data_IF_006274036804
#
_entry.id   IF_006274036804
#
_cell.length_a   1.000
_cell.length_b   1.000
_cell.length_c   1.000
_cell.angle_alpha   90.00
_cell.angle_beta   90.00
_cell.angle_gamma   90.00
#
_symmetry.space_group_name_H-M   'P 1'
#
loop_
_entity.id
_entity.type
_entity.pdbx_description
1 polymer ?
#
# COMPACT_ATOMS: atom_id res chain seq x y z
N UNK A 1 -3.67 -16.62 8.86
CA UNK A 1 -2.69 -15.11 8.99
C UNK A 1 -0.81 -15.39 8.94
N UNK A 2 -0.32 -15.38 7.78
CA UNK A 2 1.20 -15.39 7.40
C UNK A 2 1.93 -14.44 9.00
N UNK A 3 2.73 -14.74 8.91
CA UNK A 3 4.28 -14.35 9.45
C UNK A 3 4.50 -12.52 8.82
N UNK A 4 4.71 -12.72 7.35
CA UNK A 4 4.76 -11.58 6.44
C UNK A 4 3.86 -10.56 6.36
N UNK A 5 3.37 -11.08 7.08
CA UNK A 5 1.71 -9.16 6.68
C UNK A 5 1.88 -8.87 8.55
N UNK A 6 2.45 -9.69 9.42
CA UNK A 6 2.44 -9.47 10.54
C UNK A 6 3.63 -8.41 10.02
N UNK A 7 5.12 -9.06 9.65
CA UNK A 7 6.19 -8.25 9.50
C UNK A 7 6.29 -7.06 8.74
N UNK A 8 4.93 -6.96 7.39
CA UNK A 8 4.75 -5.93 7.12
C UNK A 8 3.82 -4.41 8.26
N UNK A 9 3.40 -5.00 8.66
CA UNK A 9 2.52 -4.08 9.68
C UNK A 9 3.34 -3.28 10.72
N UNK A 10 3.98 -4.00 10.78
CA UNK A 10 5.22 -3.88 12.02
C UNK A 10 6.82 -2.90 11.37
N UNK A 11 6.63 -3.36 10.09
CA UNK A 11 7.49 -2.22 9.77
C UNK A 11 6.90 -0.63 9.10
N UNK A 12 6.01 -0.89 8.64
CA UNK A 12 5.12 0.33 8.56
C UNK A 12 5.17 1.03 9.72
N UNK A 13 4.59 0.55 11.11
CA UNK A 13 4.90 1.29 12.49
C UNK A 13 5.77 1.93 12.36
N UNK A 14 7.32 1.36 12.28
CA UNK A 14 8.60 1.50 12.03
C UNK A 14 9.18 2.83 11.20
N UNK A 15 8.63 2.93 9.74
CA UNK A 15 8.88 3.17 8.37
C UNK A 15 7.94 4.18 7.81
N UNK A 16 6.68 4.44 8.58
CA UNK A 16 5.57 5.49 8.10
C UNK A 16 6.18 6.76 8.00
N UNK A 17 6.76 6.72 8.90
CA UNK A 17 7.30 8.73 9.34
C UNK A 17 7.35 9.32 8.47
N UNK A 18 7.48 9.34 7.48
CA UNK A 18 7.87 10.53 6.55
C UNK A 18 7.29 10.70 4.70
N UNK A 19 6.56 9.34 4.74
CA UNK A 19 5.94 9.79 3.67
C UNK A 19 4.37 9.78 3.58
N UNK A 20 4.11 9.61 5.00
CA UNK A 20 2.24 9.72 5.64
C UNK A 20 2.41 11.09 6.26
N UNK A 21 3.38 12.27 6.38
CA UNK A 21 3.18 13.14 6.98
C UNK A 21 1.99 14.19 6.69
N UNK A 22 1.49 13.56 5.47
CA UNK A 22 -0.16 14.72 5.12
C UNK A 22 -1.03 13.78 5.27
N UNK A 23 -1.03 12.87 5.90
CA UNK A 23 -2.22 11.94 5.82
C UNK A 23 -2.72 11.74 7.16
N UNK A 24 -3.72 11.46 7.76
CA UNK A 24 -4.77 11.30 9.12
C UNK A 24 -5.63 10.71 8.68
N UNK A 25 -6.36 9.80 9.32
CA UNK A 25 -7.29 9.07 9.68
C UNK A 25 -6.82 7.80 9.39
N UNK A 26 -8.19 6.84 9.95
CA UNK A 26 -7.95 5.24 9.71
C UNK A 26 -8.38 4.39 8.34
N UNK A 27 -7.19 3.30 8.38
CA UNK A 27 -7.80 1.83 7.93
C UNK A 27 -7.70 0.81 7.89
N UNK A 28 -8.67 0.25 7.66
CA UNK A 28 -9.02 -1.32 8.01
C UNK A 28 -8.76 -1.88 7.21
N UNK A 29 -7.97 -2.85 6.74
CA UNK A 29 -7.58 -3.73 5.79
C UNK A 29 -8.30 -5.55 6.70
N UNK A 30 -9.18 -5.95 5.76
CA UNK A 30 -9.78 -7.19 5.86
C UNK A 30 -9.64 -8.07 4.95
N UNK A 31 -8.03 -9.11 5.48
CA UNK A 31 -7.69 -9.85 4.59
C UNK A 31 -8.01 -11.20 4.89
N UNK A 32 -8.62 -11.70 3.83
CA UNK A 32 -9.38 -13.30 3.44
C UNK A 32 -8.06 -13.71 3.47
N UNK A 33 -8.23 -15.09 4.08
CA UNK A 33 -6.78 -15.80 4.13
C UNK A 33 -7.57 -17.24 4.44
N UNK A 34 -6.55 -18.18 4.55
CA UNK A 34 -7.58 -20.04 4.85
C UNK A 34 -8.41 -20.20 6.28
N UNK A 35 -8.24 -19.83 7.03
CA UNK A 35 -8.63 -19.50 8.37
C UNK A 35 -9.32 -18.68 8.68
N UNK A 36 -10.08 -17.85 7.77
CA UNK A 36 -10.62 -16.74 7.78
C UNK A 36 -10.46 -15.47 7.84
N UNK A 37 -11.31 -14.31 7.86
CA UNK A 37 -10.67 -12.94 7.77
C UNK A 37 -10.17 -12.16 8.78
N UNK A 38 -8.38 -12.10 8.53
CA UNK A 38 -8.13 -11.17 9.56
C UNK A 38 -8.29 -9.69 9.40
N UNK A 39 -8.25 -8.65 10.78
CA UNK A 39 -8.91 -7.68 11.10
C UNK A 39 -7.44 -6.63 11.31
N UNK A 40 -6.71 -5.81 10.67
CA UNK A 40 -5.85 -4.83 10.66
C UNK A 40 -6.34 -3.54 10.62
N UNK A 41 -6.00 -2.56 11.57
CA UNK A 41 -6.50 -1.33 11.85
C UNK A 41 -5.07 -0.23 11.86
N UNK A 42 -5.27 0.60 10.84
CA UNK A 42 -3.90 1.23 10.79
C UNK A 42 -4.74 2.65 11.31
N UNK A 43 -4.26 3.23 12.45
CA UNK A 43 -4.09 4.56 12.45
C UNK A 43 -3.29 5.45 11.95
N UNK A 44 -3.43 6.57 11.57
CA UNK A 44 -2.33 7.33 11.24
C UNK A 44 -2.90 8.89 11.35
N UNK A 45 -1.56 9.38 12.17
CA UNK A 45 -1.76 10.87 12.34
C UNK A 45 -0.67 11.93 11.74
N UNK A 46 -0.77 12.27 11.13
CA UNK A 46 0.26 13.36 9.71
C UNK A 46 2.21 13.01 10.45
N UNK A 47 2.20 11.63 9.84
CA UNK A 47 2.89 10.43 10.37
C UNK A 47 3.18 9.52 11.08
N UNK A 48 3.00 9.72 12.08
CA UNK A 48 2.68 8.54 13.51
C UNK A 48 2.15 7.29 13.08
N UNK A 49 2.39 6.54 12.90
CA UNK A 49 1.40 5.04 12.41
C UNK A 49 1.40 4.32 13.55
N UNK A 50 0.03 3.57 13.82
CA UNK A 50 -0.31 2.71 14.93
C UNK A 50 -1.14 2.10 13.74
N UNK A 51 -0.84 0.43 14.36
CA UNK A 51 -1.61 -0.66 14.06
C UNK A 51 -2.30 -1.28 15.26
N UNK A 52 -3.32 -1.72 14.96
CA UNK A 52 -4.23 -2.45 16.38
C UNK A 52 -4.26 -3.86 15.45
N UNK A 53 -4.65 -4.98 15.93
CA UNK A 53 -5.01 -6.02 15.43
C UNK A 53 -6.95 -6.05 15.93
N UNK A 54 -8.14 -5.87 15.03
CA UNK A 54 -9.30 -6.13 15.49
C UNK A 54 -9.29 -4.57 15.47
N UNK A 55 -10.67 -4.21 15.22
CA UNK A 55 -11.02 -3.19 14.91
C UNK A 55 -12.36 -2.48 14.49
N UNK A 56 -13.36 -1.96 15.41
CA UNK A 56 -14.78 -1.97 15.68
C UNK A 56 -14.88 -1.38 13.78
N UNK A 57 -16.27 -1.08 13.61
CA UNK A 57 -16.94 -1.27 12.27
C UNK A 57 -16.89 0.48 11.37
N UNK A 58 -16.53 1.46 11.98
CA UNK A 58 -15.97 2.58 11.67
C UNK A 58 -14.23 3.23 11.51
N UNK A 59 -13.61 2.79 10.22
CA UNK A 59 -12.80 2.78 9.53
C UNK A 59 -12.99 4.21 8.32
N UNK A 60 -12.22 4.85 8.20
CA UNK A 60 -12.70 5.98 7.19
C UNK A 60 -12.33 5.19 6.16
N UNK A 61 -12.04 4.63 5.84
CA UNK A 61 -11.86 3.23 4.73
C UNK A 61 -11.44 1.92 5.00
N UNK A 62 -12.45 0.84 4.51
CA UNK A 62 -11.93 -0.42 4.84
C UNK A 62 -11.85 -0.72 3.03
N UNK A 63 -10.94 -1.48 3.28
CA UNK A 63 -9.90 -2.29 2.23
C UNK A 63 -10.38 -3.77 2.10
N UNK A 64 -10.69 -4.38 1.47
CA UNK A 64 -11.18 -6.12 1.65
C UNK A 64 -10.07 -6.31 0.60
N UNK A 65 -9.16 -7.21 0.42
CA UNK A 65 -8.54 -8.42 -0.04
C UNK A 65 -8.24 -9.59 0.30
N UNK A 66 -7.72 -10.43 -0.79
CA UNK A 66 -7.03 -11.81 0.08
C UNK A 66 -5.25 -11.27 0.38
N UNK A 67 -5.39 -12.43 1.44
CA UNK A 67 -3.96 -12.19 1.68
C UNK A 67 -2.43 -12.42 0.56
N UNK A 68 -2.67 -12.79 -0.76
CA UNK A 68 -2.17 -13.52 -1.29
C UNK A 68 -1.83 -11.78 -1.99
N UNK A 69 -2.82 -11.56 -2.75
CA UNK A 69 -2.59 -10.30 -3.52
C UNK A 69 -2.18 -8.73 -2.46
N UNK A 70 -2.37 -8.89 -1.10
CA UNK A 70 -1.87 -7.99 -0.51
C UNK A 70 -0.10 -7.83 0.03
N UNK A 71 0.26 -9.35 -0.32
CA UNK A 71 1.58 -9.26 -0.13
C UNK A 71 2.44 -9.64 -1.65
N UNK A 72 1.34 -9.56 -2.56
CA UNK A 72 2.22 -8.95 -4.08
C UNK A 72 1.65 -7.33 -4.21
N UNK A 73 1.32 -6.98 -3.67
CA UNK A 73 1.13 -5.60 -3.16
C UNK A 73 2.16 -4.82 -2.30
N UNK A 74 2.78 -5.84 -1.40
CA UNK A 74 3.48 -5.26 -0.29
C UNK A 74 5.09 -5.47 -0.66
N UNK A 75 5.04 -6.36 -1.87
CA UNK A 75 6.53 -6.62 -2.11
C UNK A 75 6.61 -5.63 -3.32
N UNK A 76 5.46 -4.77 -3.69
CA UNK A 76 5.84 -3.95 -4.84
C UNK A 76 5.57 -4.42 -6.46
N UNK A 77 5.21 -5.65 -6.39
CA UNK A 77 4.82 -7.09 -7.62
C UNK A 77 3.59 -6.25 -8.28
N UNK A 78 2.16 -5.71 -7.65
CA UNK A 78 1.11 -5.50 -7.71
C UNK A 78 0.81 -4.47 -7.29
N UNK A 79 0.90 -3.71 -8.17
CA UNK A 79 -0.17 -1.78 -8.07
C UNK A 79 -1.43 -1.45 -7.57
N UNK A 80 -1.47 -0.95 -6.55
CA UNK A 80 -2.50 -0.84 -5.92
C UNK A 80 -3.66 -0.27 -6.54
N UNK A 81 -3.44 1.17 -7.25
CA UNK A 81 -4.73 1.70 -7.79
C UNK A 81 -4.91 1.10 -9.30
N UNK A 82 -4.38 0.62 -10.21
CA UNK A 82 -4.31 -0.38 -10.84
C UNK A 82 -5.06 -1.48 -11.02
N UNK A 83 -4.59 -2.20 -9.64
CA UNK A 83 -5.87 -3.34 -8.54
C UNK A 83 -6.80 -3.20 -8.62
N UNK A 84 -7.28 -2.17 -7.46
CA UNK A 84 -8.61 -1.36 -7.49
C UNK A 84 -9.33 -1.07 -8.67
N UNK A 85 -9.02 -0.23 -9.48
CA UNK A 85 -9.51 0.07 -10.64
C UNK A 85 -10.31 -1.28 -11.81
N UNK A 86 -9.65 -2.38 -11.42
CA UNK A 86 -10.10 -3.45 -12.06
C UNK A 86 -10.18 -4.44 -11.25
N UNK A 87 -10.78 -3.84 -10.15
CA UNK A 87 -11.42 -4.36 -8.97
C UNK A 87 -10.74 -6.24 -8.69
N UNK A 88 -9.73 -5.91 -8.58
CA UNK A 88 -9.26 -7.39 -7.78
C UNK A 88 -9.20 -6.83 -5.80
N UNK A 89 -9.77 -5.94 -5.50
CA UNK A 89 -9.62 -5.81 -4.64
C UNK A 89 -10.49 -4.84 -3.80
N UNK A 90 -11.91 -4.76 -3.18
CA UNK A 90 -12.34 -3.43 -2.85
C UNK A 90 -11.82 -2.61 -1.82
N UNK A 91 -12.33 -1.26 -1.81
CA UNK A 91 -12.20 -0.10 -0.83
C UNK A 91 -13.54 0.92 -0.65
N UNK A 92 -14.28 0.87 0.26
CA UNK A 92 -15.15 1.51 0.57
C UNK A 92 -15.03 2.46 1.91
N UNK A 93 -15.72 3.47 1.57
CA UNK A 93 -15.06 4.97 2.53
C UNK A 93 -14.21 6.03 1.25
N UNK A 94 -13.48 6.97 2.13
CA UNK A 94 -12.57 7.58 1.31
C UNK A 94 -11.62 7.07 0.91
N UNK A 95 -11.23 7.40 -0.85
CA UNK A 95 -10.70 7.04 -1.49
C UNK A 95 -9.12 7.35 -1.56
N UNK A 96 -8.85 8.83 -0.44
CA UNK A 96 -7.36 8.93 -0.68
C UNK A 96 -6.84 7.91 0.08
N UNK A 97 -7.40 7.08 0.50
CA UNK A 97 -6.54 6.08 1.26
C UNK A 97 -6.25 4.99 0.58
N UNK A 98 -6.74 4.73 -0.54
CA UNK A 98 -6.53 3.88 -1.82
C UNK A 98 -5.59 4.48 -2.64
N UNK A 99 -5.07 6.07 -2.95
CA UNK A 99 -4.09 6.89 -3.21
C UNK A 99 -2.77 6.67 -2.62
N UNK A 100 -3.21 6.60 -1.05
CA UNK A 100 -1.88 6.42 -0.26
C UNK A 100 -1.35 5.19 -0.17
N UNK A 101 -1.62 3.85 -0.51
CA UNK A 101 -1.35 2.84 -0.88
C UNK A 101 -0.15 2.71 -1.99
N UNK A 102 -0.51 3.29 -2.90
CA UNK A 102 0.95 3.62 -4.01
C UNK A 102 2.29 4.18 -3.10
N UNK A 103 2.00 4.86 -2.13
CA UNK A 103 3.05 5.20 -1.02
C UNK A 103 3.42 4.14 -0.12
N UNK A 104 2.92 3.82 0.33
CA UNK A 104 2.66 2.68 1.48
C UNK A 104 4.17 1.51 0.59
N UNK A 105 3.38 0.83 -0.64
CA UNK A 105 3.86 -0.39 -0.79
C UNK A 105 5.29 -0.04 -1.84
N UNK A 106 6.19 -0.85 -1.89
CA UNK A 106 7.61 -0.69 -2.41
C UNK A 106 7.34 -0.13 -4.06
N UNK A 107 8.02 0.12 -4.41
CA UNK A 107 8.04 0.79 -6.32
C UNK A 107 8.56 -0.96 -6.51
N UNK A 108 8.12 -1.16 -7.57
CA UNK A 108 8.20 -3.13 -8.46
C UNK A 108 9.68 -2.81 -8.33
N UNK A 109 10.27 -3.88 -8.39
CA UNK A 109 11.58 -4.54 -8.44
C UNK A 109 11.72 -4.14 -9.88
N UNK A 110 12.99 -3.54 -10.48
CA UNK A 110 13.66 -2.47 -12.11
C UNK A 110 12.39 -1.37 -12.12
N UNK A 111 11.63 -0.95 -11.10
CA UNK A 111 10.98 0.16 -11.83
C UNK A 111 11.84 1.64 -12.33
N UNK A 112 12.23 1.74 -13.58
CA UNK A 112 12.92 3.11 -13.77
C UNK A 112 12.68 4.06 -14.13
N UNK A 113 13.21 5.19 -13.33
CA UNK A 113 12.46 6.31 -13.41
C UNK A 113 12.07 6.77 -15.30
N UNK A 114 11.28 7.04 -15.65
CA UNK A 114 10.59 7.64 -17.26
C UNK A 114 11.62 8.85 -17.52
N UNK A 115 11.89 9.61 -16.48
CA UNK A 115 13.36 10.55 -17.32
C UNK A 115 14.50 9.80 -17.72
N UNK A 116 14.63 8.38 -16.84
CA UNK A 116 16.11 7.72 -17.12
C UNK A 116 16.27 6.95 -18.16
N UNK A 117 15.18 7.05 -18.80
CA UNK A 117 14.87 6.19 -20.06
C UNK A 117 14.59 7.14 -21.64
N UNK A 118 14.53 8.53 -21.02
CA UNK A 118 14.67 10.01 -22.03
C UNK A 118 16.20 10.50 -21.85
N UNK A 119 16.62 10.46 -21.43
CA UNK A 119 17.77 10.96 -20.67
C UNK A 119 19.48 10.40 -21.88
N UNK A 120 19.19 9.27 -22.94
CA UNK A 120 19.97 8.38 -23.95
C UNK A 120 19.71 8.77 -25.08
N UNK A 121 19.11 9.93 -25.57
CA UNK A 121 19.21 10.34 -27.48
C UNK A 121 19.36 11.42 -27.30
N UNK A 122 20.73 12.14 -27.04
CA UNK A 122 21.57 13.13 -27.44
C UNK A 122 21.85 12.84 -28.90
N UNK A 123 22.24 13.73 -29.68
CA UNK A 123 22.05 13.79 -31.53
C UNK A 123 23.69 13.58 -31.32
N UNK A 124 24.39 12.63 -32.32
CA UNK A 124 25.60 12.16 -32.85
C UNK A 124 26.00 13.90 -33.35
N UNK A 125 26.12 14.62 -33.29
CA UNK A 125 27.72 15.52 -34.12
C UNK A 125 28.78 15.02 -34.20
N UNK A 126 28.55 14.55 -35.99
CA UNK A 126 28.99 15.51 -36.93
C UNK A 126 30.63 15.57 -37.24
N UNK A 127 31.01 14.86 -38.00
CA UNK A 127 32.59 14.97 -38.32
C UNK A 127 32.83 15.67 -39.40
#
# INVERSE_FOLDING_TARGET
MSEAVRDFFDDLTRGGGRMLRQVSGTVRFDLAGPDGVDHWLVAIDRGQVMVSRGGADDADTVIQTDEALFLRMARGELKPLPAWLRNDFTADGEFRFVIMLERLFAPPPGARHPRAVAGHAGPAEGR
#
